data_IF_057640160055
#
_entry.id   IF_057640160055
#
_cell.length_a   1.000
_cell.length_b   1.000
_cell.length_c   1.000
_cell.angle_alpha   90.00
_cell.angle_beta   90.00
_cell.angle_gamma   90.00
#
_symmetry.space_group_name_H-M   'P 1'
#
loop_
_entity.id
_entity.type
_entity.pdbx_description
1 polymer ?
#
# COMPACT_ATOMS: atom_id res chain seq x y z
N UNK A 1 -43.91 -11.95 -69.85
CA UNK A 1 -43.01 -13.13 -69.53
C UNK A 1 -41.68 -12.57 -68.87
N UNK A 2 -40.93 -12.02 -69.87
CA UNK A 2 -39.67 -11.51 -69.52
C UNK A 2 -39.26 -10.76 -68.39
N UNK A 3 -40.08 -9.77 -68.22
CA UNK A 3 -39.99 -9.06 -66.80
C UNK A 3 -40.52 -9.55 -65.55
N UNK A 4 -41.44 -10.22 -65.46
CA UNK A 4 -41.83 -11.26 -64.57
C UNK A 4 -40.64 -12.15 -63.97
N UNK A 5 -39.79 -12.97 -64.79
CA UNK A 5 -38.49 -13.90 -64.72
C UNK A 5 -37.60 -12.76 -64.07
N UNK A 6 -36.95 -11.27 -64.56
CA UNK A 6 -36.22 -10.88 -64.25
C UNK A 6 -36.30 -9.94 -62.65
N UNK A 7 -37.71 -10.33 -62.24
CA UNK A 7 -38.00 -9.43 -60.82
C UNK A 7 -37.91 -10.58 -59.91
N UNK A 8 -37.95 -11.67 -60.22
CA UNK A 8 -38.12 -12.62 -59.72
C UNK A 8 -36.63 -13.59 -59.03
N UNK A 9 -36.11 -13.12 -60.17
CA UNK A 9 -34.39 -13.55 -60.07
C UNK A 9 -33.98 -12.29 -59.29
N UNK A 10 -34.32 -10.71 -59.39
CA UNK A 10 -33.52 -9.47 -58.13
C UNK A 10 -33.79 -10.21 -56.76
N UNK A 11 -35.41 -10.45 -56.83
CA UNK A 11 -35.90 -10.90 -55.29
C UNK A 11 -35.30 -12.35 -54.65
N UNK A 12 -34.77 -13.10 -55.55
CA UNK A 12 -34.25 -14.36 -54.86
C UNK A 12 -32.75 -13.48 -54.45
N UNK A 13 -32.22 -12.99 -55.72
CA UNK A 13 -30.44 -12.42 -55.05
C UNK A 13 -30.44 -11.34 -53.98
N UNK A 14 -31.84 -10.48 -54.21
CA UNK A 14 -31.53 -9.61 -52.70
C UNK A 14 -31.78 -10.63 -51.41
N UNK A 15 -32.58 -11.69 -51.61
CA UNK A 15 -33.09 -12.05 -50.58
C UNK A 15 -32.04 -13.25 -49.72
N UNK A 16 -30.92 -13.96 -51.03
CA UNK A 16 -29.79 -14.54 -50.36
C UNK A 16 -28.61 -13.68 -49.59
N UNK A 17 -28.47 -12.11 -50.79
CA UNK A 17 -26.94 -10.90 -50.36
C UNK A 17 -27.66 -10.83 -48.89
N UNK A 18 -29.59 -10.28 -48.63
CA UNK A 18 -29.85 -9.80 -47.59
C UNK A 18 -29.42 -10.77 -46.20
N UNK A 19 -29.40 -12.34 -46.62
CA UNK A 19 -29.04 -13.28 -45.51
C UNK A 19 -28.03 -13.89 -45.00
N UNK A 20 -27.11 -13.84 -46.61
CA UNK A 20 -25.47 -13.79 -46.26
C UNK A 20 -25.05 -12.62 -45.06
N UNK A 21 -25.78 -10.86 -45.33
CA UNK A 21 -25.17 -10.30 -44.97
C UNK A 21 -25.93 -10.63 -43.09
N UNK A 22 -26.93 -10.56 -43.22
CA UNK A 22 -27.23 -10.97 -42.01
C UNK A 22 -27.23 -11.99 -41.43
N UNK A 23 -26.36 -12.91 -41.10
CA UNK A 23 -25.92 -14.24 -40.85
C UNK A 23 -24.51 -13.66 -40.45
N UNK A 24 -23.83 -12.78 -40.79
CA UNK A 24 -22.34 -12.24 -40.48
C UNK A 24 -22.21 -11.64 -39.14
N UNK A 25 -23.71 -11.12 -38.93
CA UNK A 25 -23.90 -10.57 -37.36
C UNK A 25 -23.88 -11.71 -36.31
N UNK A 26 -22.88 -12.82 -36.12
CA UNK A 26 -22.95 -13.07 -34.79
C UNK A 26 -21.30 -12.26 -34.23
N UNK A 27 -21.90 -12.40 -33.73
CA UNK A 27 -19.96 -10.86 -32.53
C UNK A 27 -19.82 -12.55 -31.94
N UNK A 28 -18.53 -12.62 -32.28
CA UNK A 28 -18.17 -13.79 -31.61
C UNK A 28 -18.22 -13.27 -30.24
N UNK A 29 -18.44 -14.35 -29.28
CA UNK A 29 -19.18 -14.37 -27.87
C UNK A 29 -17.59 -14.32 -26.96
N UNK A 30 -17.21 -12.97 -27.18
CA UNK A 30 -16.41 -12.39 -26.14
C UNK A 30 -16.12 -13.18 -25.25
N UNK A 31 -15.40 -13.45 -24.90
CA UNK A 31 -14.73 -14.17 -23.31
C UNK A 31 -14.82 -13.65 -22.57
N UNK A 32 -16.09 -13.76 -21.56
CA UNK A 32 -16.71 -12.81 -19.96
C UNK A 32 -14.86 -12.42 -19.35
N UNK A 33 -14.02 -13.74 -18.94
CA UNK A 33 -12.83 -13.95 -18.94
C UNK A 33 -11.84 -12.62 -19.01
N UNK A 34 -11.74 -12.49 -20.75
CA UNK A 34 -11.08 -11.57 -21.28
C UNK A 34 -11.33 -10.55 -21.16
N UNK A 35 -12.54 -10.11 -20.71
CA UNK A 35 -13.16 -8.37 -20.83
C UNK A 35 -12.57 -8.19 -19.03
N UNK A 36 -12.87 -9.39 -18.19
CA UNK A 36 -11.68 -8.90 -16.88
C UNK A 36 -10.67 -8.43 -16.93
N UNK A 37 -10.39 -9.26 -17.32
CA UNK A 37 -8.45 -9.44 -18.14
C UNK A 37 -8.32 -7.88 -18.16
N UNK A 38 -8.73 -7.57 -19.54
CA UNK A 38 -8.44 -5.95 -20.20
C UNK A 38 -9.08 -4.88 -18.88
N UNK A 39 -10.36 -5.03 -18.66
CA UNK A 39 -10.54 -3.95 -17.11
C UNK A 39 -9.37 -3.86 -16.19
N UNK A 40 -8.87 -5.00 -15.73
CA UNK A 40 -7.78 -4.82 -14.75
C UNK A 40 -6.76 -4.30 -15.04
N UNK A 41 -6.35 -4.54 -16.56
CA UNK A 41 -5.20 -4.19 -16.83
C UNK A 41 -5.34 -2.53 -17.32
N UNK A 42 -6.73 -2.26 -17.94
CA UNK A 42 -7.17 -1.03 -17.68
C UNK A 42 -6.92 0.02 -16.76
N UNK A 43 -7.13 -0.74 -15.38
CA UNK A 43 -7.03 -0.20 -13.74
C UNK A 43 -5.81 0.25 -13.96
N UNK A 44 -4.34 0.02 -14.61
CA UNK A 44 -3.28 -0.09 -14.43
C UNK A 44 -2.73 -0.35 -13.27
N UNK A 45 -2.69 0.24 -11.76
CA UNK A 45 -2.18 -0.08 -10.82
C UNK A 45 -3.44 0.31 -9.76
N UNK A 46 -3.41 -0.74 -8.57
CA UNK A 46 -4.22 -0.24 -7.39
C UNK A 46 -3.20 0.33 -6.64
N UNK A 47 -3.19 1.47 -5.53
CA UNK A 47 -2.78 2.49 -4.88
C UNK A 47 -3.50 2.19 -3.71
N UNK A 48 -2.57 2.07 -2.38
CA UNK A 48 -3.14 2.19 -0.95
C UNK A 48 -1.89 2.82 -0.11
N UNK A 49 -2.63 3.76 0.42
CA UNK A 49 -1.30 4.99 1.52
C UNK A 49 -1.39 4.83 2.76
N UNK A 50 -0.37 4.64 3.55
CA UNK A 50 -0.74 5.37 5.03
C UNK A 50 -0.25 6.45 5.32
N UNK A 51 -0.86 6.89 6.30
CA UNK A 51 -0.56 8.15 7.12
C UNK A 51 0.21 8.00 8.14
N UNK A 52 1.77 8.37 8.78
CA UNK A 52 2.24 8.30 9.30
C UNK A 52 2.84 9.69 10.35
N UNK A 53 2.72 9.68 11.96
CA UNK A 53 3.32 10.64 12.26
C UNK A 53 4.72 10.56 12.79
N UNK A 54 5.97 11.22 12.88
CA UNK A 54 6.94 10.72 13.39
C UNK A 54 7.68 11.79 14.54
N UNK A 55 8.33 11.32 15.05
CA UNK A 55 8.65 12.29 16.08
C UNK A 55 9.87 12.06 17.51
N UNK A 56 10.66 13.02 17.24
CA UNK A 56 12.43 12.72 17.91
C UNK A 56 12.74 13.99 18.68
N UNK A 57 13.39 13.76 19.48
CA UNK A 57 14.48 14.47 19.93
C UNK A 57 15.54 14.94 19.83
N UNK A 58 16.49 15.51 18.83
CA UNK A 58 17.62 15.44 18.54
C UNK A 58 18.74 16.06 19.11
N UNK A 59 19.58 15.64 19.98
CA UNK A 59 20.95 16.75 20.20
C UNK A 59 22.08 16.74 19.14
N UNK A 60 22.16 17.05 18.08
CA UNK A 60 23.11 17.34 17.51
C UNK A 60 24.74 17.81 18.03
N UNK A 61 26.28 17.03 17.48
CA UNK A 61 27.27 17.57 18.53
C UNK A 61 27.51 18.72 17.37
N UNK A 62 27.96 19.94 18.04
CA UNK A 62 28.20 21.11 18.21
C UNK A 62 29.23 21.82 18.83
N UNK A 63 30.48 22.51 18.36
CA UNK A 63 31.18 23.55 18.98
C UNK A 63 30.41 24.62 20.47
N UNK A 64 30.85 23.82 21.51
CA UNK A 64 29.85 24.76 22.44
C UNK A 64 28.47 23.45 23.12
N UNK A 65 27.41 24.16 23.70
CA UNK A 65 26.08 23.22 24.02
C UNK A 65 25.45 23.10 23.43
N UNK A 66 25.92 21.57 22.55
CA UNK A 66 24.34 20.90 21.71
C UNK A 66 22.76 21.50 21.97
N UNK A 67 22.77 22.02 21.03
CA UNK A 67 21.18 22.40 21.44
C UNK A 67 20.20 21.24 21.33
N UNK A 68 18.90 21.53 22.02
CA UNK A 68 17.94 20.48 21.48
C UNK A 68 16.43 20.57 20.62
N UNK A 69 16.42 19.94 20.01
CA UNK A 69 15.76 20.04 18.45
C UNK A 69 14.93 18.94 18.50
N UNK A 70 13.16 19.21 18.98
CA UNK A 70 12.23 18.36 18.81
C UNK A 70 12.03 18.23 17.49
N UNK A 71 11.36 17.59 16.72
CA UNK A 71 11.65 17.68 15.12
C UNK A 71 10.02 16.77 15.01
N UNK A 72 9.08 16.81 14.36
CA UNK A 72 8.09 15.81 14.40
C UNK A 72 7.09 16.47 13.13
N UNK A 73 6.57 15.54 12.63
CA UNK A 73 6.63 15.53 10.69
C UNK A 73 5.74 14.53 10.37
N UNK A 74 4.55 14.84 9.46
CA UNK A 74 3.69 13.38 8.80
C UNK A 74 4.47 12.92 7.89
N UNK A 75 3.81 11.93 6.98
CA UNK A 75 4.27 11.70 6.20
C UNK A 75 3.03 10.41 5.75
N UNK A 76 3.09 10.31 4.24
CA UNK A 76 2.30 9.30 3.51
C UNK A 76 3.19 8.31 2.94
N UNK A 77 3.50 6.85 3.11
CA UNK A 77 3.67 5.62 2.47
C UNK A 77 2.82 5.10 1.41
N UNK A 78 3.45 5.06 0.52
CA UNK A 78 2.75 4.71 -0.61
C UNK A 78 2.99 3.21 -1.50
N UNK A 79 2.21 2.68 -1.34
CA UNK A 79 2.20 1.14 -1.63
C UNK A 79 1.05 0.84 -3.36
N UNK A 80 2.05 0.34 -4.46
CA UNK A 80 1.24 -0.17 -5.52
C UNK A 80 1.31 -1.50 -5.88
N UNK A 81 0.18 -1.61 -6.44
CA UNK A 81 0.24 -3.25 -7.00
C UNK A 81 -0.28 -2.85 -8.45
N UNK A 82 0.82 -3.34 -8.96
CA UNK A 82 0.15 -3.16 -11.09
C UNK A 82 -0.19 -4.72 -11.25
N UNK A 83 -0.94 -4.14 -12.25
CA UNK A 83 -2.05 -5.23 -12.70
C UNK A 83 -1.89 -5.23 -14.34
N UNK A 84 -1.06 -4.90 -15.09
CA UNK A 84 -0.42 -5.23 -16.33
C UNK A 84 -0.08 -6.51 -16.72
N UNK A 85 0.45 -7.44 -15.78
CA UNK A 85 0.95 -8.83 -15.63
C UNK A 85 -0.44 -9.86 -14.87
N UNK A 86 -1.59 -9.18 -14.55
CA UNK A 86 -2.54 -10.03 -14.27
C UNK A 86 -2.94 -11.22 -14.99
N UNK A 87 -3.12 -12.48 -14.78
CA UNK A 87 -3.55 -13.45 -15.08
C UNK A 87 -5.21 -13.65 -13.96
N UNK A 88 -6.02 -14.28 -14.76
CA UNK A 88 -7.45 -14.61 -13.96
C UNK A 88 -7.93 -15.93 -15.36
N UNK A 89 -8.11 -16.84 -14.08
CA UNK A 89 -8.60 -18.30 -14.28
C UNK A 89 -9.82 -18.66 -13.84
N UNK A 90 -10.95 -19.14 -14.86
CA UNK A 90 -11.82 -19.60 -13.98
C UNK A 90 -12.19 -21.08 -14.34
N UNK A 91 -12.27 -22.10 -12.83
CA UNK A 91 -12.29 -23.54 -12.76
C UNK A 91 -13.83 -23.54 -12.07
N UNK A 92 -14.45 -24.10 -12.67
CA UNK A 92 -15.92 -24.38 -11.72
C UNK A 92 -16.57 -23.62 -10.69
N UNK A 93 -16.51 -22.11 -11.51
CA UNK A 93 -17.03 -20.64 -10.40
C UNK A 93 -16.32 -20.22 -9.43
N UNK A 94 -14.86 -20.82 -9.55
CA UNK A 94 -13.69 -20.50 -8.76
C UNK A 94 -12.86 -19.79 -9.72
N UNK A 95 -12.43 -17.85 -9.54
CA UNK A 95 -11.75 -17.30 -10.63
C UNK A 95 -11.02 -17.03 -9.38
N UNK A 96 -9.46 -17.40 -9.72
CA UNK A 96 -7.81 -17.23 -9.31
C UNK A 96 -7.65 -15.98 -10.44
N UNK A 97 -7.19 -14.95 -9.79
CA UNK A 97 -6.50 -14.07 -10.01
C UNK A 97 -5.04 -14.07 -9.27
N UNK A 98 -4.13 -13.95 -10.11
CA UNK A 98 -2.62 -13.90 -9.98
C UNK A 98 -2.13 -12.91 -10.66
N UNK A 99 -1.57 -12.05 -9.28
CA UNK A 99 -0.35 -10.65 -9.32
C UNK A 99 0.50 -10.78 -9.47
N UNK A 100 1.36 -9.85 -9.71
CA UNK A 100 2.47 -9.43 -9.14
C UNK A 100 2.73 -9.18 -7.96
N UNK A 101 4.00 -8.51 -6.88
CA UNK A 101 4.49 -8.17 -5.62
C UNK A 101 4.03 -6.67 -6.20
N UNK A 102 3.79 -6.51 -4.53
CA UNK A 102 3.63 -5.49 -3.86
C UNK A 102 4.57 -4.61 -3.83
N UNK A 103 4.93 -3.18 -4.68
CA UNK A 103 6.07 -2.34 -4.92
C UNK A 103 5.77 -1.12 -3.63
N UNK A 104 6.59 -0.55 -3.12
CA UNK A 104 7.06 0.72 -2.38
C UNK A 104 6.94 1.77 -3.61
N UNK A 105 6.50 2.72 -3.55
CA UNK A 105 6.43 3.60 -3.95
C UNK A 105 7.12 5.19 -3.23
N UNK A 106 7.96 6.13 -3.98
CA UNK A 106 8.32 7.47 -2.98
C UNK A 106 6.82 8.07 -2.23
N UNK A 107 7.70 8.31 -1.06
CA UNK A 107 6.71 8.37 0.48
C UNK A 107 6.69 10.25 0.02
N UNK A 108 5.28 10.31 0.36
CA UNK A 108 5.37 11.81 0.43
C UNK A 108 5.35 12.47 1.59
N UNK A 109 6.67 13.69 2.13
CA UNK A 109 6.76 13.91 3.43
C UNK A 109 6.80 15.50 2.99
N UNK A 110 5.48 15.99 3.87
CA UNK A 110 5.24 16.98 3.50
C UNK A 110 5.72 18.78 3.88
N UNK A 111 6.53 19.06 3.68
CA UNK A 111 8.05 20.26 3.89
C UNK A 111 7.23 21.16 5.03
N UNK A 112 6.16 21.61 5.08
CA UNK A 112 5.32 22.53 5.49
C UNK A 112 5.03 22.37 7.18
N UNK A 113 5.14 20.78 7.11
CA UNK A 113 4.43 20.61 8.60
C UNK A 113 5.14 19.76 9.60
N UNK A 114 6.61 19.98 9.29
CA UNK A 114 8.00 19.90 9.98
C UNK A 114 8.06 21.26 11.46
N UNK A 115 7.40 20.65 12.35
CA UNK A 115 6.83 21.19 13.73
C UNK A 115 8.49 21.16 14.41
N UNK A 116 9.16 21.97 14.67
CA UNK A 116 10.19 22.20 15.12
C UNK A 116 10.41 22.77 16.80
N UNK A 117 10.99 22.71 18.13
CA UNK A 117 10.73 23.64 19.07
C UNK A 117 12.43 23.17 19.12
N UNK A 118 13.22 24.22 19.00
CA UNK A 118 14.36 24.41 19.46
C UNK A 118 14.52 25.28 21.31
N UNK A 119 15.48 24.15 21.89
CA UNK A 119 15.87 25.48 23.47
C UNK A 119 17.04 25.49 22.81
N UNK A 120 17.42 26.60 22.52
CA UNK A 120 18.47 27.99 22.26
C UNK A 120 19.60 27.87 24.18
N UNK A 121 20.54 27.49 23.54
CA UNK A 121 21.12 27.48 24.63
C UNK A 121 21.79 29.11 24.30
N UNK A 122 22.16 30.16 25.16
CA UNK A 122 23.01 31.23 24.95
C UNK A 122 24.19 31.19 24.50
N UNK A 123 24.76 29.89 24.05
CA UNK A 123 26.41 29.55 24.12
C UNK A 123 26.12 28.67 22.71
N UNK A 124 25.44 28.54 22.10
CA UNK A 124 25.03 27.48 20.80
C UNK A 124 26.19 28.15 19.77
N UNK A 125 27.17 28.10 19.40
CA UNK A 125 27.74 28.61 18.66
C UNK A 125 27.40 27.81 17.20
N UNK A 126 26.56 27.37 16.50
CA UNK A 126 26.35 26.74 14.97
C UNK A 126 24.89 27.67 14.76
N UNK A 127 25.14 27.47 13.63
CA UNK A 127 23.64 28.05 12.88
C UNK A 127 22.63 27.43 13.05
N UNK A 128 21.53 27.64 13.80
CA UNK A 128 20.56 27.20 14.35
C UNK A 128 19.47 26.32 12.99
N UNK A 129 19.20 27.89 11.81
CA UNK A 129 18.94 27.04 10.71
C UNK A 129 19.21 25.85 9.94
N UNK A 130 20.66 25.71 10.13
CA UNK A 130 21.40 24.67 8.94
C UNK A 130 21.14 23.29 10.03
N UNK A 131 21.43 23.53 11.49
CA UNK A 131 21.06 21.81 12.19
C UNK A 131 20.01 21.89 11.31
N UNK A 132 18.51 22.53 12.25
CA UNK A 132 17.26 22.29 11.64
C UNK A 132 17.16 21.64 9.97
N UNK A 133 17.54 22.25 9.15
CA UNK A 133 17.09 22.13 7.77
C UNK A 133 17.96 20.71 7.74
N UNK A 134 18.97 20.00 8.60
CA UNK A 134 20.09 19.26 8.04
C UNK A 134 18.73 18.25 8.89
N UNK A 135 18.45 18.10 10.16
CA UNK A 135 17.19 17.42 10.64
C UNK A 135 16.04 17.15 9.67
N UNK A 136 15.67 17.77 9.00
CA UNK A 136 14.37 18.30 8.21
C UNK A 136 14.83 17.43 6.51
N UNK A 137 16.49 17.23 6.09
CA UNK A 137 17.11 16.71 5.68
C UNK A 137 16.69 15.17 6.04
N UNK A 138 16.61 14.46 7.13
CA UNK A 138 16.78 12.92 7.26
C UNK A 138 15.01 12.63 7.00
N UNK A 139 14.23 13.31 6.86
CA UNK A 139 12.49 13.11 7.01
C UNK A 139 12.27 12.20 5.86
N UNK A 140 12.67 12.30 4.05
CA UNK A 140 12.46 11.38 3.25
C UNK A 140 13.42 10.31 3.44
N UNK A 141 14.68 10.11 3.42
CA UNK A 141 15.31 9.03 3.92
C UNK A 141 14.64 7.88 4.94
N UNK A 142 14.18 8.58 6.23
CA UNK A 142 13.42 8.11 7.01
C UNK A 142 12.14 7.19 6.35
N UNK A 143 11.20 8.24 5.97
CA UNK A 143 9.56 7.29 4.98
C UNK A 143 10.08 6.66 4.16
N UNK A 144 11.67 6.64 3.70
CA UNK A 144 11.73 5.27 2.32
C UNK A 144 12.24 3.99 3.48
N UNK A 145 12.77 3.96 4.49
CA UNK A 145 13.15 2.84 5.02
C UNK A 145 11.99 2.52 5.86
N UNK A 146 10.77 3.24 6.09
CA UNK A 146 9.82 3.03 7.19
C UNK A 146 8.43 2.09 5.43
N UNK A 147 8.81 2.66 4.87
CA UNK A 147 7.93 2.45 3.67
C UNK A 147 8.65 0.52 3.19
N UNK A 148 9.68 0.47 3.20
CA UNK A 148 10.06 -0.52 2.79
C UNK A 148 9.77 -1.47 4.39
N UNK A 149 9.94 -0.97 5.61
CA UNK A 149 9.90 -1.62 6.54
C UNK A 149 8.25 -2.35 7.05
N UNK A 150 7.50 -1.38 6.85
CA UNK A 150 5.88 -1.48 6.80
C UNK A 150 5.65 -2.40 5.59
N UNK A 151 6.09 -2.48 4.42
CA UNK A 151 5.86 -3.36 3.05
C UNK A 151 6.44 -4.95 3.26
N UNK A 152 7.49 -5.22 4.13
CA UNK A 152 8.36 -6.13 4.56
C UNK A 152 7.38 -6.89 5.58
N UNK A 153 6.87 -6.19 6.61
CA UNK A 153 6.72 -6.70 7.86
C UNK A 153 4.93 -6.39 8.27
N UNK A 154 4.18 -5.77 7.62
CA UNK A 154 2.78 -5.37 7.75
C UNK A 154 2.01 -6.56 6.81
N UNK A 155 1.28 -7.45 7.35
CA UNK A 155 0.70 -8.29 6.82
C UNK A 155 -1.01 -8.20 6.61
N UNK A 156 -1.20 -6.71 7.03
CA UNK A 156 -2.51 -6.35 6.77
C UNK A 156 -2.61 -5.70 5.27
N UNK A 157 -1.30 -4.71 4.45
CA UNK A 157 -1.36 -4.42 3.90
C UNK A 157 -1.59 -5.51 2.43
N UNK A 158 -1.04 -7.00 2.34
CA UNK A 158 -1.38 -7.64 1.46
C UNK A 158 -3.04 -8.21 1.37
N UNK A 159 -4.01 -7.95 2.82
CA UNK A 159 -5.02 -8.75 2.80
C UNK A 159 -5.81 -7.16 2.53
N UNK A 160 -5.14 -6.33 2.75
CA UNK A 160 -6.00 -4.63 2.02
C UNK A 160 -6.26 -4.63 0.25
N UNK A 161 -4.81 -5.23 -0.40
CA UNK A 161 -4.84 -5.34 -1.74
C UNK A 161 -5.58 -6.39 -1.90
N UNK A 162 -5.45 -7.46 -1.56
CA UNK A 162 -6.42 -8.67 -2.05
C UNK A 162 -7.85 -8.49 -1.82
N UNK A 163 -8.49 -7.28 -1.07
CA UNK A 163 -9.75 -7.28 -0.69
C UNK A 163 -10.15 -6.84 -1.48
N UNK A 164 -9.52 -5.24 -2.29
CA UNK A 164 -9.93 -5.17 -3.32
C UNK A 164 -10.07 -5.01 -4.88
N UNK A 165 -8.65 -6.14 -4.63
CA UNK A 165 -8.29 -6.74 -6.08
C UNK A 165 -10.19 -7.74 -6.23
N UNK A 166 -10.55 -8.33 -5.62
CA UNK A 166 -11.46 -9.31 -4.91
C UNK A 166 -13.00 -8.65 -5.67
N UNK A 167 -12.47 -7.68 -4.59
CA UNK A 167 -13.86 -6.42 -5.07
C UNK A 167 -14.02 -6.43 -6.18
N UNK A 168 -13.36 -6.21 -6.71
CA UNK A 168 -13.55 -5.34 -8.11
C UNK A 168 -13.64 -6.79 -9.33
N UNK A 169 -12.90 -7.56 -8.92
CA UNK A 169 -13.09 -8.48 -9.71
C UNK A 169 -14.63 -9.16 -9.83
N UNK A 170 -15.21 -9.09 -8.55
CA UNK A 170 -16.53 -9.61 -8.00
C UNK A 170 -17.43 -8.93 -8.91
N UNK A 171 -16.83 -7.92 -8.90
CA UNK A 171 -18.40 -6.45 -9.88
C UNK A 171 -17.64 -6.81 -11.04
N UNK A 172 -16.75 -6.88 -11.69
CA UNK A 172 -16.75 -7.29 -13.17
C UNK A 172 -17.40 -8.49 -13.72
N UNK A 173 -17.38 -9.77 -12.80
CA UNK A 173 -17.69 -10.93 -13.01
C UNK A 173 -19.54 -11.11 -12.88
N UNK A 174 -20.05 -10.15 -12.09
CA UNK A 174 -21.29 -10.03 -12.02
C UNK A 174 -22.18 -9.01 -12.74
N UNK A 175 -21.46 -8.27 -13.36
CA UNK A 175 -21.70 -7.15 -14.63
C UNK A 175 -21.92 -7.70 -15.90
N UNK A 176 -20.90 -8.95 -15.71
CA UNK A 176 -20.60 -9.73 -17.32
C UNK A 176 -21.54 -10.96 -17.41
N UNK A 177 -22.03 -11.30 -16.04
CA UNK A 177 -22.79 -12.78 -15.64
C UNK A 177 -22.51 -14.05 -15.74
N UNK A 178 -21.15 -13.75 -14.98
CA UNK A 178 -20.38 -14.63 -15.12
C UNK A 178 -20.79 -15.32 -13.65
N UNK A 179 -21.01 -16.56 -13.24
CA UNK A 179 -21.50 -17.01 -12.03
C UNK A 179 -20.60 -17.81 -11.11
N UNK A 180 -20.02 -16.92 -10.36
CA UNK A 180 -18.83 -16.69 -9.19
C UNK A 180 -19.33 -17.36 -8.06
N UNK A 181 -18.78 -18.51 -7.13
CA UNK A 181 -18.87 -19.58 -5.93
C UNK A 181 -17.83 -18.46 -5.09
N UNK A 182 -16.79 -18.56 -5.92
CA UNK A 182 -15.62 -17.41 -5.13
C UNK A 182 -14.03 -17.15 -6.21
N UNK A 183 -13.60 -15.88 -5.35
CA UNK A 183 -12.29 -15.73 -5.86
C UNK A 183 -11.02 -15.68 -5.14
N UNK A 184 -10.27 -16.60 -5.42
CA UNK A 184 -8.97 -16.63 -5.06
C UNK A 184 -8.28 -15.48 -5.66
N UNK A 185 -7.52 -14.73 -4.34
CA UNK A 185 -6.32 -13.57 -5.22
C UNK A 185 -4.92 -14.35 -5.07
N UNK A 186 -4.45 -15.05 -5.40
CA UNK A 186 -2.76 -15.05 -5.04
C UNK A 186 -1.82 -14.10 -5.75
N UNK A 187 -1.29 -13.94 -4.40
CA UNK A 187 -0.04 -12.80 -4.56
C UNK A 187 1.12 -13.58 -3.69
N UNK A 188 1.97 -13.24 -4.86
CA UNK A 188 3.58 -13.13 -4.05
C UNK A 188 3.70 -12.99 -3.34
N UNK A 189 5.12 -13.99 -1.69
CA UNK A 189 5.51 -13.23 -1.05
C UNK A 189 6.60 -11.87 -1.48
N UNK A 190 6.41 -10.80 -0.31
CA UNK A 190 7.06 -9.94 -0.49
C UNK A 190 8.27 -10.24 0.02
N UNK A 191 9.18 -10.03 -1.02
CA UNK A 191 10.40 -10.30 -0.72
C UNK A 191 11.70 -9.11 -1.41
N UNK A 192 11.98 -8.34 0.37
CA UNK A 192 12.71 -7.21 0.31
C UNK A 192 14.08 -7.68 -0.16
N UNK A 193 14.48 -7.52 -1.22
CA UNK A 193 15.98 -7.45 -1.16
C UNK A 193 17.03 -6.23 -1.15
N UNK A 194 16.62 -5.18 -1.18
CA UNK A 194 17.43 -4.01 -0.53
C UNK A 194 16.79 -3.48 0.31
N UNK A 195 17.15 -2.77 1.59
CA UNK A 195 17.05 -1.89 2.09
C UNK A 195 17.29 -0.74 2.13
N UNK A 196 16.32 0.51 2.34
CA UNK A 196 16.89 1.90 2.28
C UNK A 196 18.09 2.34 3.55
N UNK A 197 18.88 2.57 3.25
CA UNK A 197 19.84 3.72 4.11
C UNK A 197 18.96 4.42 5.55
N UNK A 198 18.57 3.66 7.05
CA UNK A 198 18.16 4.68 7.79
C UNK A 198 19.38 5.58 8.12
N UNK A 199 19.12 6.76 8.20
CA UNK A 199 20.34 7.53 8.63
C UNK A 199 20.67 7.62 10.02
N UNK A 200 21.70 8.17 10.23
CA UNK A 200 21.80 8.52 11.97
C UNK A 200 21.01 9.10 12.35
N UNK A 201 20.58 9.27 13.70
CA UNK A 201 19.69 10.24 14.52
C UNK A 201 20.50 10.39 15.54
N UNK A 202 20.50 11.81 15.34
CA UNK A 202 21.41 12.26 16.78
C UNK A 202 20.34 12.58 17.59
N UNK A 203 19.88 11.05 18.31
CA UNK A 203 18.96 11.44 19.59
C UNK A 203 19.76 12.38 20.52
N UNK A 204 19.32 13.12 21.18
CA UNK A 204 19.35 13.27 23.20
C UNK A 204 19.55 11.85 23.87
N UNK A 205 20.53 11.89 25.05
CA UNK A 205 20.91 10.97 26.33
C UNK A 205 19.13 10.84 26.56
N UNK A 206 18.91 8.88 26.62
CA UNK A 206 17.31 8.66 27.23
C UNK A 206 16.38 9.06 26.04
N UNK A 207 16.51 9.39 25.01
CA UNK A 207 15.42 9.62 24.02
C UNK A 207 15.28 8.81 22.94
N UNK A 208 14.11 8.40 22.67
CA UNK A 208 13.70 7.55 20.92
C UNK A 208 13.22 8.15 20.17
N UNK A 209 13.21 7.64 18.68
CA UNK A 209 12.12 8.09 17.73
C UNK A 209 11.27 7.32 17.51
N UNK A 210 10.16 7.77 17.51
CA UNK A 210 8.47 7.20 17.07
C UNK A 210 7.94 7.68 16.29
N UNK A 211 7.26 6.70 15.28
CA UNK A 211 5.74 6.72 14.44
C UNK A 211 5.01 6.20 14.95
N UNK A 212 3.93 7.19 15.23
CA UNK A 212 2.48 6.65 15.23
C UNK A 212 2.60 6.24 17.13
N UNK A 213 3.46 6.38 17.88
CA UNK A 213 3.94 6.34 19.45
C UNK A 213 4.39 5.19 19.60
N UNK A 214 4.72 4.57 18.61
CA UNK A 214 5.67 2.81 18.54
C UNK A 214 7.38 3.69 18.23
N UNK A 215 8.08 3.28 19.05
CA UNK A 215 9.32 3.62 18.69
C UNK A 215 9.96 2.74 17.72
N UNK A 216 11.07 3.44 16.96
CA UNK A 216 11.99 2.65 16.02
C UNK A 216 13.46 2.81 16.31
N UNK A 217 13.87 3.96 16.85
CA UNK A 217 15.26 4.04 17.41
C UNK A 217 15.34 4.47 18.81
N UNK A 218 16.39 4.20 19.48
CA UNK A 218 16.72 4.66 21.01
C UNK A 218 18.06 5.03 20.53
N UNK A 219 18.56 5.77 21.99
CA UNK A 219 19.93 6.26 21.97
C UNK A 219 20.48 5.70 23.30
N UNK A 220 21.26 4.46 23.24
CA UNK A 220 21.94 3.89 24.43
C UNK A 220 23.42 4.01 24.67
N UNK A 221 24.15 4.16 25.20
CA UNK A 221 25.89 4.11 25.53
C UNK A 221 26.47 4.63 24.42
N UNK A 222 26.13 6.17 23.85
CA UNK A 222 26.90 7.01 22.50
C UNK A 222 26.35 6.83 21.69
N UNK A 223 25.40 5.68 21.14
CA UNK A 223 24.99 5.33 19.85
C UNK A 223 23.42 5.05 19.58
N UNK A 224 23.12 5.51 18.74
CA UNK A 224 21.25 5.34 18.05
C UNK A 224 20.98 3.56 17.78
N UNK A 225 20.86 2.85 18.27
CA UNK A 225 20.32 1.73 17.91
C UNK A 225 18.68 1.19 17.62
N UNK A 226 18.55 0.83 16.32
CA UNK A 226 16.80 0.61 15.97
C UNK A 226 16.11 -0.15 16.83
N UNK A 227 15.33 -0.22 17.41
CA UNK A 227 14.31 -0.59 18.05
C UNK A 227 13.48 -2.14 17.66
N UNK A 228 13.11 -1.47 16.59
CA UNK A 228 11.81 -2.22 15.46
C UNK A 228 10.28 -2.15 16.08
N UNK A 229 9.55 -1.94 15.18
CA UNK A 229 8.44 -2.86 15.47
C UNK A 229 7.96 -3.78 15.39
N UNK A 230 7.34 -3.88 16.94
CA UNK A 230 6.99 -5.55 17.10
C UNK A 230 5.51 -5.66 16.00
N UNK A 231 5.34 -6.96 15.31
CA UNK A 231 4.17 -7.09 15.06
C UNK A 231 3.31 -7.64 16.00
N UNK A 232 2.40 -7.48 15.96
CA UNK A 232 0.76 -7.19 16.85
C UNK A 232 1.12 -9.28 17.06
N UNK A 233 1.16 -9.23 18.26
CA UNK A 233 1.05 -11.06 18.39
C UNK A 233 -0.42 -11.26 17.99
N UNK A 234 -0.24 -12.61 17.16
CA UNK A 234 -1.02 -13.20 16.66
C UNK A 234 -2.24 -13.33 17.39
N UNK A 235 -3.58 -12.64 16.87
CA UNK A 235 -4.91 -12.65 17.27
C UNK A 235 -5.15 -14.10 17.91
N UNK A 236 -5.26 -14.36 19.39
CA UNK A 236 -5.30 -15.46 19.98
C UNK A 236 -7.15 -15.71 19.05
N UNK A 237 -7.55 -17.36 18.61
CA UNK A 237 -8.77 -17.66 18.12
C UNK A 237 -9.42 -17.27 19.02
N UNK A 238 -10.33 -16.33 18.39
CA UNK A 238 -11.88 -16.13 19.35
C UNK A 238 -12.12 -17.62 19.73
N UNK A 239 -12.50 -17.42 21.42
CA UNK A 239 -12.88 -18.76 22.08
C UNK A 239 -14.01 -18.48 21.98
N UNK A 240 -15.16 -19.77 22.21
CA UNK A 240 -16.65 -19.84 21.99
C UNK A 240 -17.52 -18.41 22.54
N UNK A 241 -17.84 -17.86 22.28
CA UNK A 241 -19.48 -16.88 22.51
C UNK A 241 -19.80 -17.33 23.93
N UNK A 242 -19.80 -16.25 24.44
CA UNK A 242 -20.38 -16.16 26.10
C UNK A 242 -20.30 -14.85 26.87
N UNK A 243 -20.64 -13.61 26.34
CA UNK A 243 -21.36 -13.13 27.18
C UNK A 243 -21.23 -11.16 26.12
N UNK A 244 -22.63 -10.59 25.82
CA UNK A 244 -22.59 -9.38 25.07
C UNK A 244 -22.39 -8.10 26.30
N UNK A 245 -22.43 -6.86 25.53
CA UNK A 245 -21.91 -5.53 26.33
C UNK A 245 -22.95 -4.88 26.49
N UNK A 246 -22.64 -3.33 27.09
CA UNK A 246 -22.06 -2.53 25.77
C UNK A 246 -21.15 -1.34 26.90
N UNK A 247 -20.71 -0.72 26.02
CA UNK A 247 -20.13 1.09 25.76
C UNK A 247 -18.72 1.15 26.88
N UNK A 248 -17.55 0.98 25.75
CA UNK A 248 -17.24 2.21 25.43
C UNK A 248 -16.14 2.44 24.67
N UNK A 249 -16.27 2.68 22.98
CA UNK A 249 -15.03 2.84 22.05
C UNK A 249 -14.17 4.07 22.71
N UNK A 250 -12.73 3.85 22.90
CA UNK A 250 -11.94 4.48 22.66
C UNK A 250 -11.17 4.37 20.69
N UNK A 251 -11.00 5.26 19.95
CA UNK A 251 -10.10 5.36 19.14
C UNK A 251 -8.97 4.45 18.85
N UNK A 252 -8.71 4.29 17.68
CA UNK A 252 -7.62 3.78 17.12
C UNK A 252 -6.25 3.16 18.10
N UNK A 253 -6.06 1.99 18.72
CA UNK A 253 -4.82 1.66 19.18
C UNK A 253 -4.01 1.46 18.22
N UNK A 254 -2.59 2.43 18.37
CA UNK A 254 -1.49 2.05 17.51
C UNK A 254 -0.80 0.08 17.71
N UNK A 255 -1.30 -0.50 17.00
CA UNK A 255 -1.16 -2.02 16.74
C UNK A 255 0.98 -2.28 16.44
N UNK A 256 1.68 -2.10 18.34
CA UNK A 256 2.81 -2.92 18.62
C UNK A 256 3.02 -2.82 19.59
N UNK A 257 3.55 -3.31 20.60
CA UNK A 257 3.89 -3.73 21.49
C UNK A 257 5.82 -3.53 21.84
N UNK A 258 6.30 -2.06 21.89
CA UNK A 258 7.79 -2.86 21.91
C UNK A 258 8.67 -3.42 23.11
N UNK A 259 9.90 -4.67 22.33
CA UNK A 259 10.23 -4.84 23.66
C UNK A 259 11.84 -4.35 23.45
N UNK A 260 12.93 -3.92 24.29
CA UNK A 260 13.78 -4.05 24.53
C UNK A 260 14.43 -5.95 25.24
N UNK A 261 15.14 -6.57 23.84
CA UNK A 261 16.00 -7.96 24.59
C UNK A 261 17.59 -7.01 24.84
N UNK A 262 17.76 -7.80 26.01
CA UNK A 262 19.86 -7.16 25.82
C UNK A 262 20.09 -8.33 25.24
N UNK A 263 21.14 -8.46 24.24
CA UNK A 263 22.43 -9.40 23.72
C UNK A 263 22.70 -9.95 24.70
N UNK A 264 23.25 -11.07 25.01
CA UNK A 264 24.56 -11.80 25.77
C UNK A 264 25.72 -11.56 24.79
#
# INVERSE_FOLDING_TARGET
>A
MRYLVIALLALVLGGFIGHAIWGEKNPQPVDPLQVIVTQLKTHAVIAHERQLAIWYRACPTVFGKTPQIFIAWPARLSYQLELGDVRVTNSGGVIRVHTSAIHPDEPSVPTDFVDYLSTTSIFTFANEQELVNHEIGKATPIARYLTTYFLARDPSLQADFSGELQSLVEHLAAALGVPVTRIEVDMPKIEVTSWPKLPKLELCAGSMASVNGLPFAKFEEGYTVPVGFRPPPPARPAGPRGAAPPAAAPADMPKGIASVFPTR
#
